data_IF_268614805672
#
_entry.id   IF_268614805672
#
_cell.length_a   1.000
_cell.length_b   1.000
_cell.length_c   1.000
_cell.angle_alpha   90.00
_cell.angle_beta   90.00
_cell.angle_gamma   90.00
#
_symmetry.space_group_name_H-M   'P 1'
#
loop_
_entity.id
_entity.type
_entity.pdbx_description
1 polymer ?
#
# COMPACT_ATOMS: atom_id res chain seq x y z
N UNK A 1 30.66 -29.17 9.88
CA UNK A 1 31.12 -28.68 10.49
C UNK A 1 30.43 -27.22 9.86
N UNK A 2 28.90 -27.35 10.41
CA UNK A 2 27.71 -25.80 10.29
C UNK A 2 28.56 -25.12 10.88
N UNK A 3 28.99 -23.84 10.68
CA UNK A 3 29.20 -22.53 11.16
C UNK A 3 27.79 -21.91 11.51
N UNK A 4 26.97 -21.68 12.82
CA UNK A 4 26.26 -21.22 13.40
C UNK A 4 26.61 -19.62 13.47
N UNK A 5 26.50 -18.89 12.79
CA UNK A 5 26.63 -18.09 12.67
C UNK A 5 25.17 -16.82 13.15
N UNK A 6 25.71 -17.02 14.86
CA UNK A 6 24.99 -16.67 15.75
C UNK A 6 24.99 -15.08 15.40
N UNK A 7 24.41 -14.34 14.94
CA UNK A 7 24.50 -12.85 14.89
C UNK A 7 22.62 -12.18 15.76
N UNK A 8 23.51 -12.11 16.96
CA UNK A 8 22.61 -11.48 17.78
C UNK A 8 22.15 -10.75 17.55
N UNK A 9 22.13 -10.16 17.00
CA UNK A 9 20.77 -8.68 16.42
C UNK A 9 19.88 -9.72 15.96
N UNK A 10 20.12 -10.57 14.42
CA UNK A 10 19.04 -11.05 13.67
C UNK A 10 18.11 -11.92 14.99
N UNK A 11 18.74 -12.27 16.13
CA UNK A 11 17.85 -13.13 16.67
C UNK A 11 16.86 -11.89 17.90
N UNK A 12 17.46 -11.53 17.62
CA UNK A 12 16.31 -9.89 18.46
C UNK A 12 15.51 -9.45 17.75
N UNK A 13 15.63 -9.12 15.98
CA UNK A 13 15.13 -8.58 15.52
C UNK A 13 14.02 -9.77 14.96
N UNK A 14 14.01 -10.82 14.89
CA UNK A 14 13.51 -12.03 14.84
C UNK A 14 11.88 -12.02 15.88
N UNK A 15 12.79 -11.85 17.18
CA UNK A 15 11.65 -11.83 18.32
C UNK A 15 10.85 -10.38 18.37
N UNK A 16 11.32 -9.65 17.82
CA UNK A 16 10.16 -8.44 17.64
C UNK A 16 9.64 -8.57 16.44
N UNK A 17 10.09 -9.02 15.39
CA UNK A 17 8.91 -9.43 14.16
C UNK A 17 7.93 -10.15 15.11
N UNK A 18 7.96 -11.27 16.23
CA UNK A 18 7.11 -12.29 16.52
C UNK A 18 5.44 -11.64 17.10
N UNK A 19 6.04 -10.16 17.83
CA UNK A 19 5.12 -9.67 18.33
C UNK A 19 3.72 -9.42 17.03
N UNK A 20 2.10 -9.70 17.77
CA UNK A 20 1.56 -9.87 16.84
C UNK A 20 1.03 -8.54 16.15
N UNK A 21 1.36 -7.41 16.15
CA UNK A 21 1.66 -6.36 15.66
C UNK A 21 2.18 -5.91 14.48
N UNK A 22 2.83 -6.59 14.02
CA UNK A 22 3.68 -6.53 12.51
C UNK A 22 3.25 -7.19 11.61
N UNK A 23 2.17 -9.10 11.84
CA UNK A 23 1.20 -9.58 11.02
C UNK A 23 0.29 -8.27 10.56
N UNK A 24 -0.08 -7.81 11.76
CA UNK A 24 -1.15 -6.94 11.46
C UNK A 24 -1.39 -5.66 10.65
N UNK A 25 -0.36 -5.44 10.65
CA UNK A 25 0.02 -3.71 10.02
C UNK A 25 0.35 -4.18 8.56
N UNK A 26 1.29 -5.58 8.31
CA UNK A 26 0.95 -6.11 6.94
C UNK A 26 -0.26 -6.40 6.45
N UNK A 27 -1.38 -6.98 6.50
CA UNK A 27 -2.44 -7.00 6.60
C UNK A 27 -3.20 -6.15 6.04
N UNK A 28 -3.36 -5.03 6.97
CA UNK A 28 -4.10 -3.62 6.74
C UNK A 28 -3.25 -3.16 5.40
N UNK A 29 -1.68 -2.93 5.22
CA UNK A 29 -1.12 -2.15 4.20
C UNK A 29 -1.58 -3.09 2.85
N UNK A 30 -1.72 -4.52 3.07
CA UNK A 30 -2.27 -5.49 1.64
C UNK A 30 -3.52 -4.83 1.37
N UNK A 31 -4.43 -5.02 2.56
CA UNK A 31 -6.07 -4.04 2.20
C UNK A 31 -5.82 -3.01 1.78
N UNK A 32 -4.90 -1.69 2.43
CA UNK A 32 -5.07 -0.09 1.90
C UNK A 32 -4.90 -0.30 0.20
N UNK A 33 -3.73 -0.88 0.05
CA UNK A 33 -3.17 -1.40 -1.19
C UNK A 33 -4.39 -1.86 -2.35
N UNK A 34 -5.39 -2.92 -1.85
CA UNK A 34 -6.14 -3.31 -2.40
C UNK A 34 -7.51 -2.29 -2.90
N UNK A 35 -7.78 -1.40 -1.56
CA UNK A 35 -8.68 0.10 -1.40
C UNK A 35 -8.32 1.18 -2.45
N UNK A 36 -7.00 1.18 -2.05
CA UNK A 36 -6.42 2.28 -3.52
C UNK A 36 -6.56 1.99 -4.99
N UNK A 37 -6.39 0.48 -5.23
CA UNK A 37 -6.53 0.12 -6.50
C UNK A 37 -7.93 0.21 -6.86
N UNK A 38 -8.64 -0.06 -5.99
CA UNK A 38 -10.47 0.19 -6.66
C UNK A 38 -10.82 1.47 -6.86
N UNK A 39 -10.03 2.44 -5.82
CA UNK A 39 -10.37 4.08 -6.03
C UNK A 39 -9.77 4.13 -7.43
N UNK A 40 -9.23 3.86 -7.52
CA UNK A 40 -7.95 4.17 -9.22
C UNK A 40 -9.00 3.77 -10.12
N UNK A 41 -9.38 3.11 -10.31
CA UNK A 41 -10.39 2.18 -10.92
C UNK A 41 -11.14 2.73 -11.36
N UNK A 42 -12.04 2.97 -10.38
CA UNK A 42 -13.62 3.53 -10.32
C UNK A 42 -13.55 5.12 -10.61
N UNK A 43 -12.42 5.78 -10.00
CA UNK A 43 -12.38 7.29 -10.18
C UNK A 43 -11.74 7.84 -12.03
N UNK A 44 -11.60 6.50 -12.15
CA UNK A 44 -10.95 6.47 -13.60
C UNK A 44 -11.10 7.73 -14.82
N UNK A 45 -12.82 7.51 -14.62
CA UNK A 45 -13.88 8.83 -15.86
C UNK A 45 -13.26 9.64 -15.54
N UNK A 46 -13.60 10.51 -13.92
CA UNK A 46 -14.20 11.41 -13.56
C UNK A 46 -13.24 12.35 -13.30
N UNK A 47 -11.72 12.50 -13.49
CA UNK A 47 -10.85 13.23 -12.87
C UNK A 47 -9.59 13.30 -13.79
N UNK A 48 -9.74 13.56 -14.51
CA UNK A 48 -8.24 13.63 -15.96
C UNK A 48 -8.47 15.51 -15.96
N UNK A 49 -7.65 16.01 -15.92
CA UNK A 49 -7.67 17.41 -16.50
C UNK A 49 -6.49 17.97 -17.22
N UNK A 50 -6.65 18.31 -18.42
CA UNK A 50 -5.64 18.35 -19.44
C UNK A 50 -4.54 19.63 -18.87
N UNK A 51 -3.53 19.58 -18.64
CA UNK A 51 -2.34 19.75 -18.52
C UNK A 51 -1.59 20.58 -19.82
N UNK A 52 -0.53 21.47 -19.98
CA UNK A 52 0.12 21.59 -20.69
C UNK A 52 1.21 21.80 -20.09
N UNK A 53 2.49 20.73 -20.67
CA UNK A 53 3.92 20.37 -20.49
C UNK A 53 4.42 21.04 -21.51
N UNK A 54 5.78 21.75 -20.78
CA UNK A 54 6.88 21.49 -21.95
C UNK A 54 7.97 20.17 -22.22
N UNK A 55 7.96 19.76 -23.57
CA UNK A 55 8.77 18.62 -23.79
C UNK A 55 9.79 18.84 -23.53
N UNK A 56 10.54 17.80 -23.37
CA UNK A 56 12.48 17.71 -23.49
C UNK A 56 12.51 18.60 -25.19
N UNK A 57 11.98 18.90 -25.77
CA UNK A 57 12.39 19.76 -27.32
C UNK A 57 11.57 20.90 -27.44
N UNK A 58 11.34 21.76 -26.35
CA UNK A 58 10.91 22.94 -26.03
C UNK A 58 9.09 22.94 -26.99
N UNK A 59 8.64 22.11 -26.81
CA UNK A 59 7.10 22.21 -27.36
C UNK A 59 6.11 21.81 -26.37
N UNK A 60 5.39 22.65 -26.47
CA UNK A 60 4.32 22.58 -25.34
C UNK A 60 3.46 21.42 -25.52
N UNK A 61 3.00 20.35 -25.57
CA UNK A 61 2.71 19.07 -25.11
C UNK A 61 1.34 19.34 -24.06
N UNK A 62 0.06 18.66 -25.00
CA UNK A 62 -1.02 18.05 -24.00
C UNK A 62 -1.05 17.43 -23.45
N UNK A 63 -0.90 17.07 -22.16
CA UNK A 63 -1.20 15.80 -21.31
C UNK A 63 -2.19 15.99 -20.03
N UNK A 64 -3.03 14.92 -20.21
CA UNK A 64 -3.88 14.33 -19.27
C UNK A 64 -3.02 14.23 -17.66
N UNK A 65 -3.76 14.83 -16.53
CA UNK A 65 -3.34 14.47 -15.38
C UNK A 65 -4.42 14.36 -14.63
N UNK A 66 -4.49 13.05 -13.91
CA UNK A 66 -5.12 12.55 -12.68
C UNK A 66 -4.44 12.30 -11.58
N UNK A 67 -5.17 13.45 -10.93
CA UNK A 67 -4.44 13.44 -9.37
C UNK A 67 -5.27 13.16 -8.31
N UNK A 68 -5.54 12.48 -7.27
CA UNK A 68 -6.57 12.43 -6.35
C UNK A 68 -5.63 11.73 -4.71
N UNK A 69 -6.37 12.20 -3.76
CA UNK A 69 -6.34 12.09 -2.64
C UNK A 69 -7.23 11.50 -1.97
N UNK A 70 -7.21 10.27 -1.23
CA UNK A 70 -8.59 10.05 -0.54
C UNK A 70 -8.03 9.76 0.94
N UNK A 71 -8.95 10.26 2.20
CA UNK A 71 -8.76 9.66 3.34
C UNK A 71 -9.63 8.37 3.63
N UNK A 72 -8.85 7.26 4.21
CA UNK A 72 -9.48 5.93 4.77
C UNK A 72 -9.29 6.15 5.76
N UNK A 73 -10.55 5.88 6.34
CA UNK A 73 -10.89 5.57 7.95
C UNK A 73 -10.47 4.22 8.32
N UNK A 74 -9.33 3.76 8.82
CA UNK A 74 -9.06 2.64 9.20
C UNK A 74 -9.00 1.86 11.14
N UNK A 75 -9.46 1.16 11.32
CA UNK A 75 -9.64 1.33 12.97
C UNK A 75 -8.24 0.01 12.72
N UNK A 76 -7.49 0.36 13.98
CA UNK A 76 -6.37 -0.47 14.30
C UNK A 76 -6.82 -0.86 15.68
N UNK A 77 -6.23 -2.69 16.16
CA UNK A 77 -6.79 -2.95 17.40
C UNK A 77 -5.53 -2.97 18.03
N UNK A 78 -5.36 -2.08 19.12
CA UNK A 78 -3.96 -1.93 20.14
C UNK A 78 -4.23 -2.95 21.30
N UNK A 79 -3.08 -3.48 21.94
CA UNK A 79 -3.17 -4.04 22.95
C UNK A 79 -3.96 -3.31 24.13
N UNK A 80 -4.85 -3.49 25.02
CA UNK A 80 -5.44 -2.37 26.03
C UNK A 80 -4.03 -2.64 26.84
N UNK A 81 -3.80 -1.37 27.64
CA UNK A 81 -3.29 -1.15 28.70
C UNK A 81 -1.39 -0.40 28.24
N UNK A 82 -0.87 -0.12 27.31
CA UNK A 82 -0.13 0.33 26.84
C UNK A 82 -0.96 2.06 26.37
N UNK A 83 -2.17 1.96 25.64
CA UNK A 83 -2.58 3.10 25.33
C UNK A 83 -3.95 3.21 26.32
N UNK A 84 -4.33 4.27 26.62
CA UNK A 84 -5.70 4.88 27.44
C UNK A 84 -6.89 5.01 26.60
N UNK A 85 -7.59 4.44 26.57
CA UNK A 85 -8.84 4.74 25.85
C UNK A 85 -9.12 6.55 25.45
N UNK A 86 -9.30 7.15 24.47
CA UNK A 86 -9.20 8.33 24.21
C UNK A 86 -10.82 9.13 25.22
N UNK A 87 -11.79 8.05 25.61
CA UNK A 87 -12.48 8.47 26.26
C UNK A 87 -13.17 7.40 27.13
N UNK A 88 -14.14 7.84 28.44
CA UNK A 88 -14.53 6.91 29.11
C UNK A 88 -15.40 6.00 28.69
N UNK A 89 -16.69 6.36 27.55
CA UNK A 89 -17.24 5.20 26.75
C UNK A 89 -16.49 4.67 25.58
N UNK A 90 -15.21 4.92 25.03
CA UNK A 90 -14.27 4.06 23.96
C UNK A 90 -14.59 2.55 24.28
N UNK A 91 -15.15 1.72 23.26
CA UNK A 91 -15.39 0.29 23.83
C UNK A 91 -13.56 -0.24 23.61
N UNK A 92 -14.00 -1.54 24.66
CA UNK A 92 -12.59 -2.35 24.72
C UNK A 92 -12.94 -3.84 24.55
N UNK A 93 -12.50 -4.27 23.80
CA UNK A 93 -12.59 -5.89 24.19
C UNK A 93 -11.93 -7.02 24.16
N UNK A 94 -12.46 -7.50 24.93
CA UNK A 94 -11.72 -8.59 25.55
C UNK A 94 -11.14 -9.46 24.58
N UNK A 95 -9.86 -10.40 24.40
CA UNK A 95 -10.11 -11.17 23.14
C UNK A 95 -9.00 -12.37 24.02
N UNK A 96 -9.96 -13.44 24.46
CA UNK A 96 -9.50 -14.48 25.63
C UNK A 96 -9.42 -13.80 27.32
N UNK A 97 -8.89 -14.88 27.77
CA UNK A 97 -8.64 -14.58 29.11
C UNK A 97 -7.41 -13.07 30.03
N UNK A 98 -7.07 -12.80 28.76
CA UNK A 98 -5.88 -12.04 29.20
C UNK A 98 -5.46 -10.97 28.36
N UNK A 99 -5.91 -10.88 27.46
CA UNK A 99 -5.96 -9.66 26.21
C UNK A 99 -6.99 -9.07 26.27
N UNK A 100 -6.99 -7.59 26.12
CA UNK A 100 -8.14 -6.19 26.46
C UNK A 100 -7.19 -5.87 24.69
N UNK A 101 -8.08 -5.42 23.77
CA UNK A 101 -7.83 -4.61 22.73
C UNK A 101 -8.66 -3.65 22.34
N UNK A 102 -7.75 -2.54 22.30
CA UNK A 102 -8.51 -1.18 21.95
C UNK A 102 -8.68 -0.85 20.11
N UNK A 103 -9.98 -0.73 19.35
CA UNK A 103 -9.83 -0.02 18.58
C UNK A 103 -9.49 1.20 18.35
N UNK A 104 -8.18 1.89 17.71
CA UNK A 104 -7.82 3.27 17.42
C UNK A 104 -8.08 3.42 16.22
N UNK A 105 -8.89 4.48 15.87
CA UNK A 105 -9.21 4.93 14.65
C UNK A 105 -7.63 5.65 14.20
N UNK A 106 -7.39 4.77 12.85
CA UNK A 106 -6.21 5.67 11.95
C UNK A 106 -6.56 6.00 10.74
N UNK A 107 -6.45 7.81 10.45
CA UNK A 107 -6.77 8.26 8.69
C UNK A 107 -5.37 7.92 8.32
N UNK A 108 -5.67 7.20 7.22
CA UNK A 108 -4.81 6.94 6.32
C UNK A 108 -5.25 7.41 4.85
N UNK A 109 -4.18 8.33 4.33
CA UNK A 109 -4.04 9.06 3.44
C UNK A 109 -3.72 8.21 1.99
N UNK A 110 -4.30 7.86 0.91
CA UNK A 110 -4.57 7.00 -0.49
C UNK A 110 -4.22 8.02 -1.37
N UNK A 111 -3.15 7.71 -2.20
CA UNK A 111 -3.22 9.12 -3.27
C UNK A 111 -2.42 8.67 -4.13
N UNK A 112 -2.62 8.88 -5.91
CA UNK A 112 -2.15 8.40 -6.95
C UNK A 112 -2.29 9.89 -7.60
N UNK A 113 -1.10 9.67 -8.61
CA UNK A 113 -0.65 10.68 -9.72
C UNK A 113 -0.21 10.05 -10.62
N UNK A 114 -0.96 10.66 -11.70
CA UNK A 114 -0.54 9.69 -12.51
C UNK A 114 -1.16 10.60 -14.03
N UNK A 115 0.11 11.05 -15.19
CA UNK A 115 0.28 11.59 -16.63
C UNK A 115 0.22 10.47 -17.67
N UNK A 116 -1.10 10.73 -18.44
CA UNK A 116 -0.98 10.31 -19.59
C UNK A 116 -1.37 11.09 -20.76
N UNK A 117 0.26 10.45 -21.79
CA UNK A 117 0.31 11.29 -23.30
C UNK A 117 -0.27 10.45 -24.45
N UNK A 118 -0.12 9.28 -24.07
CA UNK A 118 -0.13 8.67 -25.26
C UNK A 118 -1.27 7.44 -25.42
N UNK A 119 -2.29 7.28 -24.51
CA UNK A 119 -3.15 6.85 -24.39
C UNK A 119 -4.81 7.13 -24.03
N UNK A 120 -6.12 6.47 -24.64
CA UNK A 120 -6.92 6.89 -23.56
C UNK A 120 -6.78 7.23 -22.28
N UNK A 121 -6.93 8.09 -21.43
CA UNK A 121 -6.41 8.74 -20.36
C UNK A 121 -7.73 7.25 -19.03
N UNK A 122 -8.88 7.06 -19.89
CA UNK A 122 -9.66 5.75 -18.88
C UNK A 122 -9.07 4.64 -18.46
N UNK A 123 -8.34 4.18 -20.00
CA UNK A 123 -7.88 2.87 -20.08
C UNK A 123 -6.56 2.45 -19.50
N UNK A 124 -5.27 3.91 -19.35
CA UNK A 124 -4.93 3.56 -19.09
C UNK A 124 -4.60 3.89 -17.46
N UNK A 125 -5.36 4.60 -16.87
CA UNK A 125 -5.28 4.69 -15.79
C UNK A 125 -6.28 3.38 -14.57
N UNK A 126 -7.28 2.20 -15.56
CA UNK A 126 -8.05 1.84 -15.29
C UNK A 126 -7.24 0.07 -15.25
N UNK A 127 -6.33 0.08 -16.22
CA UNK A 127 -4.97 -0.48 -15.82
C UNK A 127 -4.36 -0.86 -15.00
N UNK A 128 -3.89 0.35 -14.45
CA UNK A 128 -2.89 0.86 -13.28
C UNK A 128 -3.43 0.36 -12.21
N UNK A 129 -5.27 0.41 -11.83
CA UNK A 129 -5.82 0.11 -10.74
C UNK A 129 -5.78 -0.83 -10.64
N UNK A 130 -5.68 -1.89 -11.82
CA UNK A 130 -6.00 -3.78 -11.97
C UNK A 130 -4.65 -4.07 -11.17
N UNK A 131 -3.55 -2.87 -11.56
CA UNK A 131 -2.33 -3.72 -11.13
C UNK A 131 -1.98 -3.38 -9.94
N UNK A 132 -2.65 -2.55 -9.66
CA UNK A 132 -2.62 -2.07 -7.88
C UNK A 132 -3.21 -2.97 -7.00
N UNK A 133 -4.30 -3.66 -7.39
CA UNK A 133 -5.43 -4.69 -7.13
C UNK A 133 -4.12 -5.89 -6.73
N UNK A 134 -3.94 -6.09 -8.09
CA UNK A 134 -3.10 -7.72 -8.29
C UNK A 134 -2.29 -7.29 -7.16
N UNK A 135 -1.06 -6.24 -7.38
CA UNK A 135 -0.20 -6.46 -5.95
C UNK A 135 -0.91 -6.13 -4.90
N UNK A 136 -2.16 -5.36 -4.45
CA UNK A 136 -2.67 -5.58 -3.08
C UNK A 136 -2.60 -7.15 -2.65
N UNK A 137 -3.66 -8.05 -3.46
CA UNK A 137 -3.69 -9.41 -3.29
C UNK A 137 -2.24 -9.84 -2.87
N UNK A 138 -1.47 -10.03 -3.82
CA UNK A 138 -0.21 -10.42 -3.28
C UNK A 138 0.49 -9.85 -2.03
N UNK A 139 0.05 -8.51 -1.75
CA UNK A 139 0.61 -8.67 -0.13
C UNK A 139 -0.21 -9.29 0.69
N UNK A 140 -1.26 -9.14 0.53
CA UNK A 140 -2.47 -9.74 1.47
C UNK A 140 -2.01 -11.23 1.82
N UNK A 141 -1.71 -12.04 0.53
CA UNK A 141 -1.96 -13.26 0.95
C UNK A 141 -0.18 -13.56 1.43
N UNK A 142 0.73 -12.68 1.50
CA UNK A 142 2.70 -12.67 2.06
C UNK A 142 2.06 -12.76 3.87
N UNK A 143 0.90 -11.47 3.86
CA UNK A 143 0.75 -11.03 5.40
C UNK A 143 0.04 -12.17 5.86
N UNK A 144 -1.27 -12.47 5.27
CA UNK A 144 -1.48 -13.40 6.24
C UNK A 144 -0.71 -14.91 6.52
N UNK A 145 -0.09 -15.02 5.36
CA UNK A 145 1.56 -16.19 5.41
C UNK A 145 2.14 -15.96 6.78
N UNK A 146 2.46 -14.82 7.54
CA UNK A 146 3.11 -14.39 8.59
C UNK A 146 2.80 -15.02 9.73
N UNK A 147 1.61 -15.81 9.47
CA UNK A 147 1.01 -16.95 10.74
C UNK A 147 1.52 -17.84 10.96
N UNK A 148 2.75 -17.91 10.22
CA UNK A 148 3.20 -19.95 9.58
C UNK A 148 4.74 -19.02 10.45
N UNK A 149 5.26 -17.71 10.29
CA UNK A 149 6.69 -17.41 10.04
C UNK A 149 6.43 -15.80 10.40
N UNK A 150 6.80 -15.25 11.17
CA UNK A 150 7.09 -13.61 11.18
C UNK A 150 8.09 -13.30 10.05
N UNK A 151 8.72 -13.70 9.63
CA UNK A 151 9.31 -13.18 8.05
C UNK A 151 8.40 -13.07 7.12
N UNK A 152 7.16 -13.73 6.68
CA UNK A 152 6.45 -13.22 5.86
C UNK A 152 6.38 -11.36 5.76
N UNK A 153 5.96 -11.33 7.11
CA UNK A 153 5.31 -9.76 7.37
C UNK A 153 6.66 -8.75 6.97
N UNK A 154 7.96 -9.21 6.71
CA UNK A 154 9.07 -8.51 6.16
C UNK A 154 8.85 -8.43 4.74
N UNK A 155 8.18 -9.61 4.43
CA UNK A 155 8.47 -10.16 2.82
C UNK A 155 7.03 -9.35 2.55
N UNK A 156 5.98 -9.19 2.86
CA UNK A 156 5.04 -8.37 2.87
C UNK A 156 5.24 -6.96 2.16
N UNK A 157 6.44 -6.84 3.07
CA UNK A 157 6.75 -5.09 2.83
C UNK A 157 7.36 -5.02 1.61
N UNK A 158 8.59 -5.91 1.63
CA UNK A 158 8.89 -5.40 0.93
C UNK A 158 8.53 -5.84 -1.07
N UNK A 159 7.72 -6.59 -0.70
CA UNK A 159 6.31 -7.26 -2.08
C UNK A 159 5.97 -5.85 -2.34
N UNK A 160 5.23 -4.84 -1.21
CA UNK A 160 4.71 -3.59 -1.47
C UNK A 160 5.22 -2.59 -2.23
N UNK A 161 6.55 -2.60 -1.46
CA UNK A 161 7.68 -1.64 -1.96
C UNK A 161 8.16 -1.42 -3.41
N UNK A 162 8.54 -2.81 -3.37
CA UNK A 162 9.07 -3.14 -5.03
C UNK A 162 8.12 -3.35 -6.30
N UNK A 163 7.12 -4.07 -5.72
CA UNK A 163 5.59 -4.03 -6.93
C UNK A 163 5.31 -2.21 -6.83
N UNK A 164 5.54 -1.95 -6.32
CA UNK A 164 4.89 -0.38 -6.59
C UNK A 164 6.16 0.41 -7.23
N UNK A 165 7.28 0.27 -6.86
CA UNK A 165 8.28 0.56 -7.83
C UNK A 165 8.15 0.38 -9.19
N UNK A 166 7.77 -0.99 -9.69
CA UNK A 166 7.83 -1.90 -10.73
C UNK A 166 6.56 -1.08 -11.37
N UNK A 167 5.34 -1.01 -10.48
CA UNK A 167 4.34 -0.79 -11.37
C UNK A 167 4.81 0.87 -12.02
N UNK A 168 5.28 1.60 -11.04
CA UNK A 168 5.84 2.64 -11.83
C UNK A 168 6.72 2.78 -12.75
N UNK A 169 7.28 2.15 -12.91
CA UNK A 169 8.57 1.96 -13.54
C UNK A 169 7.81 1.37 -15.20
N UNK A 170 6.99 0.13 -15.00
CA UNK A 170 6.50 -0.13 -16.04
C UNK A 170 5.55 0.82 -16.88
N UNK A 171 5.14 1.81 -15.85
CA UNK A 171 4.02 2.86 -16.82
C UNK A 171 4.86 3.44 -17.25
N UNK A 172 5.99 4.40 -17.24
CA UNK A 172 6.85 5.49 -17.53
C UNK A 172 7.81 4.61 -18.78
N UNK A 173 7.83 3.51 -18.51
CA UNK A 173 8.74 2.71 -19.82
C UNK A 173 7.68 2.17 -21.02
N UNK A 174 5.89 1.99 -21.06
CA UNK A 174 4.85 1.94 -21.92
C UNK A 174 4.76 3.33 -22.36
N UNK A 175 4.85 4.48 -21.51
CA UNK A 175 4.50 5.75 -22.74
C UNK A 175 5.89 6.13 -23.17
N UNK A 176 7.33 5.72 -22.74
CA UNK A 176 8.43 5.98 -23.69
C UNK A 176 8.51 5.25 -25.05
N UNK A 177 7.60 4.50 -25.53
CA UNK A 177 7.86 2.77 -26.16
C UNK A 177 6.90 3.57 -27.62
N UNK A 178 5.82 4.61 -26.78
CA UNK A 178 5.22 5.24 -27.99
C UNK A 178 5.71 6.28 -29.00
N UNK A 179 5.43 6.36 -29.98
CA UNK A 179 6.13 7.52 -30.71
C UNK A 179 5.29 8.72 -30.88
N UNK A 180 5.11 9.65 -30.83
CA UNK A 180 4.01 11.31 -31.17
C UNK A 180 3.94 10.66 -32.64
N UNK A 181 2.97 10.55 -33.09
CA UNK A 181 2.99 10.57 -34.28
C UNK A 181 1.72 12.16 -34.96
#
# INVERSE_FOLDING_TARGET
>A
YEKNINIPILGQAMAELEQPIYPALAVIMGLLIIAEGILIRQNAVHNTSPKLIQSNRGLTVGVHESKRIWMVPFFLFVPGGELTAPFEWWPVFAIGENLTVTPLLVPFLIGFSQQVQSKLPYEAIRLNGLQVVALGILVSSAAISSIWSPIYSVIAAAIAIFGRELISFLQMTMEKQKPFY
#
